data_IF_872852382479
#
_entry.id   IF_872852382479
#
_cell.length_a   1.000
_cell.length_b   1.000
_cell.length_c   1.000
_cell.angle_alpha   90.00
_cell.angle_beta   90.00
_cell.angle_gamma   90.00
#
_symmetry.space_group_name_H-M   'P 1'
#
loop_
_entity.id
_entity.type
_entity.pdbx_description
1 polymer ?
#
# COMPACT_ATOMS: atom_id res chain seq x y z
N UNK A 1 17.10 -25.73 46.90
CA UNK A 1 16.21 -25.47 48.13
C UNK A 1 15.15 -25.72 47.20
N UNK A 2 14.39 -26.56 47.88
CA UNK A 2 12.85 -27.48 47.05
C UNK A 2 12.07 -26.07 47.23
N UNK A 3 11.09 -25.60 45.95
CA UNK A 3 9.96 -24.77 45.46
C UNK A 3 8.97 -25.25 46.82
N UNK A 4 8.42 -24.28 47.74
CA UNK A 4 7.68 -24.31 48.64
C UNK A 4 6.45 -24.43 47.62
N UNK A 5 5.46 -25.89 47.91
CA UNK A 5 4.69 -26.17 47.27
C UNK A 5 3.80 -24.83 48.36
N UNK A 6 2.40 -24.17 46.59
CA UNK A 6 1.42 -23.56 47.76
C UNK A 6 0.61 -23.99 48.28
N UNK A 7 0.27 -23.32 49.27
CA UNK A 7 -0.88 -24.17 50.63
C UNK A 7 -2.28 -24.12 49.69
N UNK A 8 -2.71 -25.54 50.15
CA UNK A 8 -4.04 -25.43 49.41
C UNK A 8 -5.09 -24.92 50.48
N UNK A 9 -6.36 -24.92 50.40
CA UNK A 9 -7.40 -23.88 51.11
C UNK A 9 -8.09 -25.02 51.92
N UNK A 10 -7.90 -26.58 52.08
CA UNK A 10 -8.09 -27.02 53.07
C UNK A 10 -7.16 -27.06 54.37
N UNK A 11 -5.49 -26.86 53.83
CA UNK A 11 -4.60 -26.62 54.44
C UNK A 11 -4.71 -25.12 55.32
N UNK A 12 -4.89 -24.18 54.14
CA UNK A 12 -5.17 -23.04 55.31
C UNK A 12 -6.73 -23.19 56.06
N UNK A 13 -7.40 -23.94 55.91
CA UNK A 13 -8.55 -23.81 56.90
C UNK A 13 -8.30 -25.04 58.29
N UNK A 14 -7.72 -26.18 57.67
CA UNK A 14 -7.29 -26.65 59.12
C UNK A 14 -5.83 -25.85 60.37
N UNK A 15 -5.20 -24.94 59.42
CA UNK A 15 -4.28 -23.85 59.81
C UNK A 15 -5.32 -23.00 61.02
N UNK A 16 -6.08 -22.71 60.43
CA UNK A 16 -7.34 -21.48 61.46
C UNK A 16 -7.65 -22.34 62.30
N UNK A 17 -8.10 -23.96 62.34
CA UNK A 17 -8.89 -24.20 63.29
C UNK A 17 -7.98 -24.47 64.44
N UNK A 18 -6.58 -25.12 64.03
CA UNK A 18 -5.68 -25.72 64.98
C UNK A 18 -6.00 -24.08 65.88
N UNK A 19 -5.43 -22.96 65.40
CA UNK A 19 -5.26 -21.60 66.09
C UNK A 19 -6.36 -21.47 66.47
N UNK A 20 -7.80 -21.30 66.54
CA UNK A 20 -8.90 -21.24 67.42
C UNK A 20 -9.29 -22.27 68.16
N UNK A 21 -8.25 -23.54 67.91
CA UNK A 21 -7.96 -24.28 69.26
C UNK A 21 -6.97 -23.92 70.35
N UNK A 22 -6.39 -23.02 70.17
CA UNK A 22 -5.68 -22.39 71.11
C UNK A 22 -3.70 -22.39 70.83
N UNK A 23 -4.08 -23.06 69.77
CA UNK A 23 -2.35 -23.87 69.41
C UNK A 23 -1.95 -22.50 69.00
N UNK A 24 -0.35 -21.93 69.71
CA UNK A 24 0.59 -21.09 69.12
C UNK A 24 0.66 -21.21 67.40
N UNK A 25 1.15 -20.33 66.50
CA UNK A 25 1.70 -20.13 65.33
C UNK A 25 2.65 -21.15 65.08
N UNK A 26 3.71 -21.67 65.86
CA UNK A 26 4.89 -22.10 65.86
C UNK A 26 4.35 -23.93 65.75
N UNK A 27 3.21 -24.05 67.22
CA UNK A 27 2.66 -25.26 67.02
C UNK A 27 1.86 -25.36 65.70
N UNK A 28 0.93 -25.08 65.04
CA UNK A 28 0.39 -24.83 63.67
C UNK A 28 0.88 -25.06 62.66
N UNK A 29 2.40 -24.28 62.82
CA UNK A 29 3.36 -24.72 61.58
C UNK A 29 3.89 -25.74 61.66
N UNK A 30 4.18 -26.45 62.67
CA UNK A 30 5.23 -27.50 62.97
C UNK A 30 4.17 -29.02 62.29
N UNK A 31 2.82 -28.96 63.00
CA UNK A 31 1.72 -29.73 62.67
C UNK A 31 1.22 -29.70 60.75
N UNK A 32 1.32 -28.44 60.06
CA UNK A 32 1.04 -28.53 59.13
C UNK A 32 1.91 -28.53 57.73
N UNK A 33 3.06 -28.63 58.56
CA UNK A 33 4.37 -29.01 57.36
C UNK A 33 4.80 -27.49 56.60
N UNK A 34 4.53 -26.42 57.44
CA UNK A 34 4.55 -24.55 56.77
C UNK A 34 5.70 -24.24 57.61
N UNK A 35 5.86 -23.19 56.98
CA UNK A 35 6.57 -22.27 57.56
C UNK A 35 5.79 -21.24 58.89
N UNK A 36 6.38 -20.96 59.87
CA UNK A 36 5.84 -20.34 61.01
C UNK A 36 5.27 -18.74 60.19
N UNK A 37 6.07 -18.10 59.04
CA UNK A 37 5.65 -17.23 58.49
C UNK A 37 3.93 -17.55 57.82
N UNK A 38 3.85 -18.47 56.75
CA UNK A 38 2.90 -19.41 56.20
C UNK A 38 1.76 -19.43 56.87
N UNK A 39 2.00 -20.31 58.16
CA UNK A 39 0.81 -20.07 59.03
C UNK A 39 0.65 -19.19 59.69
N UNK A 40 1.02 -18.10 60.07
CA UNK A 40 0.39 -16.52 60.84
C UNK A 40 0.21 -15.81 59.84
N UNK A 41 0.51 -15.84 58.19
CA UNK A 41 -0.27 -15.13 57.59
C UNK A 41 -1.35 -15.66 57.21
N UNK A 42 -1.97 -16.84 56.92
CA UNK A 42 -3.02 -17.51 56.80
C UNK A 42 -4.16 -17.26 57.75
N UNK A 43 -3.80 -17.52 59.74
CA UNK A 43 -4.18 -17.29 60.65
C UNK A 43 -4.83 -15.64 60.52
N UNK A 44 -3.74 -14.75 60.50
CA UNK A 44 -3.86 -13.50 60.77
C UNK A 44 -5.65 -13.58 59.30
N UNK A 45 -5.14 -13.53 58.20
CA UNK A 45 -6.10 -13.28 57.35
C UNK A 45 -7.18 -14.10 57.41
N UNK A 46 -7.35 -15.00 57.90
CA UNK A 46 -9.09 -15.79 58.56
C UNK A 46 -9.50 -14.96 59.80
N UNK A 47 -8.94 -14.32 60.59
CA UNK A 47 -9.52 -13.80 61.58
C UNK A 47 -9.93 -12.72 61.45
N UNK A 48 -9.13 -11.86 60.00
CA UNK A 48 -9.86 -10.36 59.80
C UNK A 48 -11.11 -10.65 58.53
N UNK A 49 -10.88 -11.52 57.89
CA UNK A 49 -11.94 -12.11 56.96
C UNK A 49 -12.77 -12.81 56.78
N UNK A 50 -12.78 -14.01 58.06
CA UNK A 50 -13.07 -15.16 57.95
C UNK A 50 -12.85 -16.30 56.66
N UNK A 51 -13.84 -17.26 56.71
CA UNK A 51 -13.25 -18.33 55.64
C UNK A 51 -13.03 -18.36 54.13
N UNK A 52 -13.71 -16.72 53.62
CA UNK A 52 -13.72 -16.87 52.39
C UNK A 52 -12.88 -16.39 52.02
N UNK A 53 -11.56 -15.40 53.30
CA UNK A 53 -10.33 -14.78 52.66
C UNK A 53 -9.38 -16.15 52.87
N UNK A 54 -9.63 -17.09 53.05
CA UNK A 54 -8.54 -18.18 52.70
C UNK A 54 -8.56 -19.12 51.28
N UNK A 55 -9.41 -18.35 50.59
CA UNK A 55 -9.57 -19.15 49.13
C UNK A 55 -8.65 -17.73 48.40
N UNK A 56 -7.67 -17.84 48.21
CA UNK A 56 -6.25 -17.06 47.42
C UNK A 56 -7.00 -16.96 45.96
N UNK A 57 -7.64 -15.76 45.62
CA UNK A 57 -7.73 -15.37 44.61
C UNK A 57 -6.19 -15.55 43.74
N UNK A 58 -5.59 -16.38 43.08
CA UNK A 58 -4.58 -16.73 42.47
C UNK A 58 -4.25 -15.81 41.61
N UNK A 59 -2.99 -15.51 42.30
CA UNK A 59 -2.11 -14.32 41.82
C UNK A 59 -1.74 -12.86 42.42
N UNK A 60 -0.54 -12.23 42.03
CA UNK A 60 -0.82 -11.22 42.56
C UNK A 60 -1.59 -9.80 41.92
N UNK A 61 -2.31 -9.02 42.71
CA UNK A 61 -3.55 -8.04 41.71
C UNK A 61 -3.26 -7.70 40.32
N UNK A 62 -4.37 -7.94 39.82
CA UNK A 62 -4.25 -7.77 38.33
C UNK A 62 -3.77 -6.30 37.64
N UNK A 63 -2.40 -5.50 37.96
CA UNK A 63 -2.12 -4.69 37.61
C UNK A 63 -2.11 -4.03 36.19
N UNK A 64 -2.18 -3.14 35.36
CA UNK A 64 -2.15 -2.45 34.28
C UNK A 64 -3.41 -2.57 33.85
N UNK A 65 -3.78 -2.23 32.21
CA UNK A 65 -4.81 -1.50 31.92
C UNK A 65 -5.84 -2.29 32.10
N UNK A 66 -7.32 -2.26 32.29
CA UNK A 66 -8.22 -2.62 32.66
C UNK A 66 -8.06 -3.85 33.61
N UNK A 67 -7.25 -3.54 34.64
CA UNK A 67 -7.23 -4.64 35.83
C UNK A 67 -8.68 -3.89 36.89
N UNK A 68 -8.85 -2.64 36.68
CA UNK A 68 -9.84 -2.11 37.41
C UNK A 68 -11.50 -2.51 37.14
N UNK A 69 -11.34 -3.45 35.66
CA UNK A 69 -13.10 -3.67 35.37
C UNK A 69 -12.92 -5.14 35.23
N UNK A 70 -14.63 -5.31 35.17
CA UNK A 70 -14.94 -6.87 35.38
C UNK A 70 -13.45 -7.57 34.99
N UNK A 71 -13.22 -9.15 35.09
CA UNK A 71 -12.32 -9.78 34.82
C UNK A 71 -12.58 -10.19 33.58
N UNK A 72 -14.26 -10.27 32.77
CA UNK A 72 -14.32 -10.73 31.39
C UNK A 72 -14.20 -9.13 29.96
N UNK A 73 -14.31 -8.15 31.25
CA UNK A 73 -13.86 -6.85 30.00
C UNK A 73 -12.75 -7.02 29.31
N UNK A 74 -11.60 -8.00 29.96
CA UNK A 74 -10.20 -7.42 29.64
C UNK A 74 -10.31 -9.02 28.64
N UNK A 75 -10.69 -10.16 28.99
CA UNK A 75 -10.77 -11.25 28.01
C UNK A 75 -11.52 -11.15 26.47
N UNK A 76 -12.77 -10.06 26.76
CA UNK A 76 -13.22 -10.08 25.95
C UNK A 76 -12.74 -9.02 24.88
N UNK A 77 -12.66 -8.26 25.37
CA UNK A 77 -11.71 -7.29 24.50
C UNK A 77 -10.09 -7.67 23.63
N UNK A 78 -9.69 -8.85 24.06
CA UNK A 78 -8.38 -9.32 23.55
C UNK A 78 -8.92 -10.15 22.85
N UNK A 79 -9.81 -11.04 23.44
CA UNK A 79 -10.46 -12.11 21.73
C UNK A 79 -10.95 -11.29 20.79
N UNK A 80 -11.94 -10.32 20.65
CA UNK A 80 -12.16 -9.55 19.88
C UNK A 80 -11.11 -8.76 18.95
N UNK A 81 -9.89 -8.43 19.51
CA UNK A 81 -9.13 -7.44 18.85
C UNK A 81 -8.34 -8.77 18.17
N UNK A 82 -8.22 -10.16 18.67
CA UNK A 82 -7.12 -11.09 17.77
C UNK A 82 -8.30 -11.60 16.73
N UNK A 83 -9.54 -12.00 16.63
CA UNK A 83 -10.43 -11.91 16.07
C UNK A 83 -11.15 -11.30 14.91
N UNK A 84 -10.66 -10.01 15.03
CA UNK A 84 -10.66 -8.45 13.80
C UNK A 84 -9.62 -8.00 14.32
N UNK A 85 -8.21 -8.12 13.85
CA UNK A 85 -7.07 -7.65 13.95
C UNK A 85 -7.33 -5.46 13.46
N UNK A 86 -8.36 -5.58 12.60
CA UNK A 86 -8.56 -4.43 12.21
C UNK A 86 -9.70 -3.37 12.75
N UNK A 87 -10.36 -3.99 13.91
CA UNK A 87 -11.19 -3.34 14.08
C UNK A 87 -10.65 -2.09 15.79
N UNK A 88 -10.68 -0.89 15.30
CA UNK A 88 -10.38 -0.43 16.62
C UNK A 88 -11.02 -0.13 17.42
N UNK A 89 -10.14 0.79 18.98
CA UNK A 89 -10.80 0.69 20.16
C UNK A 89 -12.02 1.10 20.05
N UNK A 90 -12.51 1.81 19.64
CA UNK A 90 -14.32 2.41 19.63
C UNK A 90 -14.54 1.51 19.30
N UNK A 91 -14.90 0.68 17.96
CA UNK A 91 -15.57 -0.09 17.71
C UNK A 91 -15.42 -1.39 18.63
N UNK A 92 -14.56 -1.57 19.43
CA UNK A 92 -14.35 -2.65 20.63
C UNK A 92 -15.14 -2.60 21.79
N UNK A 93 -14.58 -1.26 22.31
CA UNK A 93 -15.93 -0.69 23.19
C UNK A 93 -17.34 -0.96 22.90
N UNK A 94 -17.60 -0.42 21.83
CA UNK A 94 -19.11 -0.47 21.72
C UNK A 94 -19.96 -2.13 21.59
N UNK A 95 -18.60 -2.81 21.49
CA UNK A 95 -19.19 -4.11 20.86
C UNK A 95 -19.10 -4.90 22.20
N UNK A 96 -18.64 -4.24 23.20
CA UNK A 96 -18.23 -4.75 25.27
C UNK A 96 -19.22 -4.11 25.35
N UNK A 97 -20.01 -3.00 25.46
CA UNK A 97 -21.51 -2.79 25.69
C UNK A 97 -22.69 -3.66 24.70
N UNK A 98 -22.19 -4.16 24.18
CA UNK A 98 -23.12 -5.15 23.36
C UNK A 98 -23.00 -6.16 24.05
N UNK A 99 -21.81 -7.27 24.62
CA UNK A 99 -22.27 -8.47 25.31
C UNK A 99 -23.23 -8.68 25.94
N UNK A 100 -23.99 -9.51 25.92
CA UNK A 100 -24.65 -10.14 27.13
C UNK A 100 -24.33 -10.08 28.44
N UNK A 101 -22.92 -11.05 28.65
CA UNK A 101 -22.35 -10.73 30.18
C UNK A 101 -22.16 -9.67 30.49
N UNK A 102 -22.04 -8.60 30.06
CA UNK A 102 -21.21 -7.27 30.15
C UNK A 102 -21.85 -6.43 30.47
N UNK A 103 -23.63 -6.41 30.35
CA UNK A 103 -24.85 -5.67 30.86
C UNK A 103 -24.49 -4.96 31.98
N UNK A 104 -24.29 -3.98 32.46
CA UNK A 104 -24.52 -2.88 33.59
C UNK A 104 -23.12 -2.82 34.70
N UNK A 105 -22.03 -3.67 33.48
CA UNK A 105 -20.68 -3.33 33.54
C UNK A 105 -20.08 -2.39 33.44
N UNK A 106 -19.15 -1.55 34.04
CA UNK A 106 -18.74 -0.51 34.01
C UNK A 106 -17.66 -0.63 32.82
N UNK A 107 -17.22 0.22 31.57
CA UNK A 107 -16.90 -0.28 30.45
C UNK A 107 -15.56 0.79 30.17
N UNK A 108 -14.58 0.10 29.58
CA UNK A 108 -13.49 0.87 29.58
C UNK A 108 -13.34 1.71 28.66
N UNK A 109 -12.81 3.18 28.91
CA UNK A 109 -12.38 4.32 28.32
C UNK A 109 -11.34 3.56 26.72
N UNK A 110 -11.61 4.62 25.66
CA UNK A 110 -10.93 4.19 24.28
C UNK A 110 -9.26 4.17 24.79
N UNK A 111 -8.72 4.91 25.07
CA UNK A 111 -7.59 5.07 26.13
C UNK A 111 -7.00 3.90 26.68
N UNK A 112 -7.76 3.48 27.91
CA UNK A 112 -7.44 2.05 28.44
C UNK A 112 -7.21 1.22 27.46
N UNK A 113 -8.67 1.16 26.61
CA UNK A 113 -8.32 -0.24 26.09
C UNK A 113 -7.08 -0.29 24.78
N UNK A 114 -6.71 0.54 24.22
CA UNK A 114 -5.53 1.33 23.89
C UNK A 114 -3.92 0.44 24.28
N UNK A 115 -3.97 1.07 25.59
CA UNK A 115 -3.03 0.68 26.62
C UNK A 115 -2.77 -0.64 26.36
N UNK A 116 -4.41 -1.43 27.11
CA UNK A 116 -3.95 -2.97 27.11
C UNK A 116 -3.35 -3.41 25.97
N UNK A 117 -3.69 -3.41 24.60
CA UNK A 117 -3.28 -3.83 23.44
C UNK A 117 -2.01 -3.51 23.19
N UNK A 118 -1.12 -2.48 23.76
CA UNK A 118 0.37 -1.82 23.44
C UNK A 118 1.00 -2.77 24.87
N UNK A 119 0.44 -3.33 26.11
CA UNK A 119 0.78 -4.07 26.71
C UNK A 119 1.11 -5.28 26.22
N UNK A 120 0.19 -5.80 25.45
CA UNK A 120 0.07 -7.39 24.80
C UNK A 120 0.93 -7.77 23.77
N UNK A 121 1.30 -6.29 22.73
CA UNK A 121 1.96 -6.67 21.55
C UNK A 121 1.57 -7.23 20.85
N UNK A 122 2.76 -8.13 20.21
CA UNK A 122 2.55 -8.64 19.25
C UNK A 122 1.73 -10.06 19.33
N UNK A 123 1.01 -10.24 20.53
CA UNK A 123 0.02 -11.21 20.64
C UNK A 123 -1.31 -10.87 20.33
N UNK A 124 -1.54 -9.48 20.03
CA UNK A 124 -3.04 -8.57 20.08
C UNK A 124 -2.44 -7.87 18.51
N UNK A 125 -1.60 -7.23 18.77
CA UNK A 125 -1.54 -6.28 17.26
C UNK A 125 -0.40 -7.07 16.07
N UNK A 126 -1.61 -6.84 15.04
CA UNK A 126 -0.55 -7.41 13.79
C UNK A 126 1.15 -7.04 14.04
N UNK A 127 2.16 -7.85 13.82
CA UNK A 127 3.49 -7.93 14.14
C UNK A 127 3.66 -6.66 12.67
N UNK A 128 4.49 -5.83 13.98
CA UNK A 128 5.24 -4.57 12.59
C UNK A 128 5.98 -5.62 11.79
N UNK A 129 5.61 -5.50 10.49
CA UNK A 129 6.52 -6.50 9.47
C UNK A 129 8.06 -5.36 9.88
N UNK A 130 9.12 -5.80 9.57
CA UNK A 130 10.74 -5.36 9.93
C UNK A 130 10.34 -4.22 8.55
N UNK A 131 10.76 -3.36 8.88
CA UNK A 131 10.59 -1.87 8.13
C UNK A 131 11.50 -2.40 6.96
N UNK A 132 10.89 -2.87 5.79
CA UNK A 132 12.09 -3.06 4.84
C UNK A 132 12.89 -1.65 4.95
N UNK A 133 14.68 -1.89 4.71
CA UNK A 133 15.13 -0.35 4.30
C UNK A 133 14.26 0.15 3.52
N UNK A 134 13.95 1.20 3.48
CA UNK A 134 13.35 2.79 3.14
C UNK A 134 14.11 3.12 2.29
N UNK A 135 14.05 2.86 0.99
CA UNK A 135 14.94 3.53 0.07
C UNK A 135 15.15 5.28 0.50
N UNK A 136 16.22 5.82 0.39
CA UNK A 136 16.10 7.51 1.27
C UNK A 136 15.08 8.03 -0.42
N UNK A 137 14.18 8.72 -0.08
CA UNK A 137 13.28 9.57 -0.73
C UNK A 137 14.15 10.22 -2.42
N UNK A 138 13.22 10.36 -3.35
CA UNK A 138 14.77 11.17 -4.42
C UNK A 138 14.75 12.98 -3.57
N UNK A 139 15.87 12.91 -4.22
CA UNK A 139 16.77 13.86 -3.64
C UNK A 139 16.88 15.18 -4.49
N UNK A 140 16.21 15.55 -5.73
CA UNK A 140 16.26 15.99 -6.37
C UNK A 140 14.87 16.12 -7.08
N UNK A 141 14.16 17.33 -7.21
CA UNK A 141 13.08 17.44 -7.98
C UNK A 141 12.67 16.75 -9.20
N UNK A 142 11.72 16.39 -9.50
CA UNK A 142 11.82 15.87 -10.62
C UNK A 142 12.32 14.45 -10.73
N UNK A 143 13.11 13.87 -9.41
CA UNK A 143 13.76 12.76 -9.17
C UNK A 143 13.06 11.58 -10.05
N UNK A 144 11.54 11.74 -8.78
CA UNK A 144 10.13 10.61 -8.89
C UNK A 144 9.35 11.04 -8.42
N UNK A 145 8.32 10.61 -9.84
CA UNK A 145 7.02 10.86 -9.33
C UNK A 145 6.25 9.42 -8.67
N UNK A 146 5.57 9.67 -7.71
CA UNK A 146 4.51 8.91 -7.23
C UNK A 146 3.42 8.83 -7.85
N UNK A 147 2.95 7.69 -8.46
CA UNK A 147 1.59 6.96 -9.20
C UNK A 147 0.76 6.60 -9.05
N UNK A 148 -0.36 7.05 -9.15
CA UNK A 148 -1.52 5.73 -8.08
C UNK A 148 -2.78 6.15 -9.08
N UNK A 149 -3.61 5.62 -9.50
CA UNK A 149 -4.81 5.02 -9.47
C UNK A 149 -6.16 5.19 -8.29
N UNK A 150 -7.11 6.45 -8.32
CA UNK A 150 -8.26 6.05 -7.38
C UNK A 150 -9.07 5.59 -8.18
N UNK A 151 -9.39 4.07 -8.41
CA UNK A 151 -10.84 3.74 -9.52
C UNK A 151 -12.13 3.48 -8.87
N UNK A 152 -12.88 3.83 -10.47
CA UNK A 152 -14.56 3.99 -10.07
C UNK A 152 -15.16 4.61 -8.46
N UNK A 153 -14.70 5.83 -7.94
CA UNK A 153 -15.12 6.63 -7.20
C UNK A 153 -16.65 6.87 -7.96
N UNK A 154 -17.83 6.88 -6.43
CA UNK A 154 -19.09 7.67 -7.31
C UNK A 154 -18.59 9.17 -6.56
N UNK A 155 -18.97 9.75 -7.74
CA UNK A 155 -19.38 11.48 -7.82
C UNK A 155 -20.75 12.14 -8.00
N UNK A 156 -21.15 12.66 -7.14
CA UNK A 156 -22.57 13.03 -7.46
C UNK A 156 -22.46 14.37 -8.82
N UNK A 157 -23.71 13.66 -9.14
CA UNK A 157 -24.08 14.26 -10.57
C UNK A 157 -23.44 13.54 -11.59
N UNK A 158 -22.34 13.15 -11.71
CA UNK A 158 -21.54 12.19 -13.03
C UNK A 158 -21.81 10.93 -12.92
N UNK A 159 -21.59 10.20 -11.74
CA UNK A 159 -21.75 8.53 -11.13
C UNK A 159 -20.07 8.72 -11.25
N UNK A 160 -19.86 7.19 -12.14
CA UNK A 160 -18.59 6.66 -11.34
C UNK A 160 -17.15 7.13 -12.55
N UNK A 161 -16.35 7.73 -11.55
CA UNK A 161 -15.36 8.41 -12.22
C UNK A 161 -13.91 7.66 -11.38
N UNK A 162 -12.83 8.01 -12.35
CA UNK A 162 -11.40 6.90 -12.04
C UNK A 162 -10.33 8.60 -11.96
N UNK A 163 -10.04 8.80 -10.87
CA UNK A 163 -8.86 9.88 -10.79
C UNK A 163 -7.66 9.04 -10.94
N UNK A 164 -6.52 9.80 -11.61
CA UNK A 164 -5.06 9.04 -11.99
C UNK A 164 -4.39 10.58 -11.50
N UNK A 165 -3.59 9.81 -10.71
CA UNK A 165 -2.51 11.36 -9.38
C UNK A 165 -1.09 10.50 -9.85
N UNK A 166 -0.25 12.23 -10.00
CA UNK A 166 1.26 11.63 -9.98
C UNK A 166 0.95 12.83 -8.76
N UNK A 167 2.20 12.72 -7.69
CA UNK A 167 2.91 13.71 -7.33
C UNK A 167 4.69 13.52 -6.96
N UNK A 168 5.26 14.76 -6.84
CA UNK A 168 6.85 14.36 -6.90
C UNK A 168 6.94 14.24 -5.28
N UNK A 169 8.05 13.34 -5.56
CA UNK A 169 9.01 12.78 -4.29
C UNK A 169 9.27 13.37 -3.45
N UNK A 170 10.00 14.58 -4.07
CA UNK A 170 11.08 15.47 -3.15
C UNK A 170 10.53 16.70 -2.65
N UNK A 171 9.33 17.44 -3.48
CA UNK A 171 8.91 19.32 -3.54
C UNK A 171 7.42 18.57 -2.51
N UNK A 172 6.99 17.22 -2.92
CA UNK A 172 5.67 16.96 -2.98
C UNK A 172 4.42 17.66 -3.49
N UNK A 173 4.86 18.34 -4.20
CA UNK A 173 3.77 18.90 -4.82
C UNK A 173 3.34 18.33 -5.97
N UNK A 174 1.41 17.89 -6.47
CA UNK A 174 0.85 17.11 -6.81
C UNK A 174 1.46 17.83 -8.51
N UNK A 175 1.55 16.98 -9.15
CA UNK A 175 2.50 17.34 -10.39
C UNK A 175 1.15 16.65 -11.76
N UNK A 176 0.45 15.71 -11.59
CA UNK A 176 -0.47 15.62 -12.59
C UNK A 176 -1.74 14.72 -11.54
N UNK A 177 -2.96 15.35 -11.80
CA UNK A 177 -4.21 14.93 -11.31
C UNK A 177 -5.34 15.00 -12.93
N UNK A 178 -5.68 13.86 -13.31
CA UNK A 178 -6.72 13.77 -14.30
C UNK A 178 -7.58 13.36 -13.72
N UNK A 179 -9.28 13.04 -14.51
CA UNK A 179 -9.99 12.22 -14.14
C UNK A 179 -10.22 11.81 -15.68
N UNK A 180 -10.90 10.57 -15.22
CA UNK A 180 -11.75 9.63 -16.34
C UNK A 180 -13.48 9.40 -15.89
N UNK A 181 -14.60 9.79 -16.13
CA UNK A 181 -15.29 9.43 -16.31
C UNK A 181 -15.97 8.17 -16.77
N UNK A 182 -17.38 7.76 -16.38
CA UNK A 182 -17.57 6.19 -17.00
C UNK A 182 -18.21 6.87 -17.97
N UNK A 183 -18.18 5.82 -19.17
CA UNK A 183 -18.86 6.53 -20.48
C UNK A 183 -19.89 6.12 -20.84
N UNK A 184 -20.75 5.53 -19.48
CA UNK A 184 -22.06 5.24 -19.88
C UNK A 184 -22.67 5.47 -18.10
N UNK A 185 -23.76 5.71 -17.52
CA UNK A 185 -24.46 5.77 -16.41
C UNK A 185 -24.65 4.17 -15.58
N UNK A 186 -24.52 3.43 -16.26
CA UNK A 186 -24.34 2.16 -16.01
C UNK A 186 -23.13 1.33 -15.47
N UNK A 187 -22.60 1.74 -15.83
CA UNK A 187 -20.59 1.47 -15.97
C UNK A 187 -20.56 1.25 -14.32
N UNK A 188 -20.24 0.49 -13.56
CA UNK A 188 -19.57 0.78 -12.59
C UNK A 188 -18.43 0.73 -12.07
N UNK A 189 -17.44 0.21 -13.17
CA UNK A 189 -15.87 0.16 -12.61
C UNK A 189 -15.54 0.48 -14.13
N UNK A 190 -14.35 1.88 -13.74
CA UNK A 190 -13.82 2.40 -15.00
C UNK A 190 -11.97 2.16 -14.64
N UNK A 191 -11.71 1.69 -15.75
CA UNK A 191 -10.34 1.23 -15.30
C UNK A 191 -9.89 2.32 -16.71
N UNK A 192 -8.16 2.91 -15.92
CA UNK A 192 -7.58 3.63 -16.85
C UNK A 192 -7.01 2.49 -18.03
N UNK A 193 -6.66 2.94 -19.44
CA UNK A 193 -6.27 2.26 -20.31
C UNK A 193 -5.07 3.23 -20.39
N UNK A 194 -4.06 2.17 -20.91
CA UNK A 194 -2.41 2.65 -21.60
C UNK A 194 -2.42 3.84 -22.23
N UNK A 195 -3.31 4.09 -22.88
CA UNK A 195 -3.49 5.86 -24.01
C UNK A 195 -3.89 6.86 -23.16
N UNK A 196 -5.01 6.57 -22.13
CA UNK A 196 -6.14 7.80 -21.35
C UNK A 196 -4.11 7.95 -20.62
N UNK A 197 -3.42 6.64 -20.01
CA UNK A 197 -2.76 7.02 -19.19
C UNK A 197 -1.48 8.02 -19.75
N UNK A 198 -1.29 7.62 -21.28
CA UNK A 198 0.20 7.83 -22.00
C UNK A 198 -0.40 10.04 -22.24
N UNK A 199 -1.93 9.78 -22.31
CA UNK A 199 -2.34 11.29 -22.41
C UNK A 199 -2.36 12.31 -21.32
N UNK A 200 -2.93 11.49 -20.77
CA UNK A 200 -2.50 12.33 -18.99
C UNK A 200 -1.25 12.34 -18.81
N UNK A 201 0.07 12.01 -18.78
CA UNK A 201 0.90 11.86 -18.56
C UNK A 201 2.18 12.87 -19.98
N UNK A 202 1.35 13.31 -21.10
CA UNK A 202 1.98 14.02 -22.10
C UNK A 202 1.54 15.68 -21.57
N UNK A 203 0.44 15.65 -21.04
CA UNK A 203 -0.29 16.97 -19.99
C UNK A 203 1.25 17.14 -18.88
N UNK A 204 1.10 16.35 -18.16
CA UNK A 204 1.88 17.03 -16.78
C UNK A 204 3.34 16.81 -17.63
N UNK A 205 3.57 15.87 -18.94
CA UNK A 205 5.24 16.53 -19.41
C UNK A 205 5.56 17.68 -19.41
N UNK A 206 4.39 18.12 -20.55
CA UNK A 206 4.50 19.36 -21.25
C UNK A 206 4.60 20.85 -20.04
N UNK A 207 3.82 20.44 -18.62
CA UNK A 207 4.00 21.36 -18.10
C UNK A 207 5.60 21.51 -17.00
N UNK A 208 6.27 19.97 -16.45
CA UNK A 208 6.67 19.65 -15.77
C UNK A 208 7.98 19.55 -15.95
N UNK A 209 8.06 19.12 -17.70
CA UNK A 209 9.42 18.02 -18.19
C UNK A 209 9.27 16.22 -17.51
N UNK A 210 10.38 15.55 -18.17
CA UNK A 210 10.23 14.18 -17.70
C UNK A 210 11.07 14.37 -16.35
N UNK A 211 10.02 13.40 -15.73
CA UNK A 211 10.70 12.64 -14.24
C UNK A 211 11.81 11.64 -14.80
N UNK A 212 12.97 11.43 -13.85
CA UNK A 212 14.20 10.52 -13.95
C UNK A 212 13.59 9.26 -13.92
N UNK A 213 12.55 9.29 -12.77
CA UNK A 213 11.75 8.14 -12.78
C UNK A 213 10.19 7.63 -12.54
N UNK A 214 9.64 7.24 -12.52
CA UNK A 214 8.02 7.13 -12.04
C UNK A 214 7.36 5.58 -11.37
N UNK A 215 7.10 6.38 -10.24
CA UNK A 215 7.11 4.63 -8.88
C UNK A 215 5.50 4.60 -8.87
N UNK A 216 5.05 3.65 -9.40
CA UNK A 216 3.80 3.12 -9.36
C UNK A 216 3.62 1.54 -8.23
N UNK A 217 2.25 1.28 -7.88
CA UNK A 217 2.20 0.20 -7.05
C UNK A 217 1.47 -0.88 -8.26
N UNK A 218 1.20 -2.41 -7.73
CA UNK A 218 0.75 -3.22 -8.70
C UNK A 218 -0.56 -3.46 -9.46
N UNK A 219 -0.68 -2.51 -9.61
CA UNK A 219 -2.22 -1.97 -10.69
C UNK A 219 -2.22 -2.51 -11.88
N UNK A 220 -3.06 -3.09 -12.14
CA UNK A 220 -3.29 -3.58 -13.35
C UNK A 220 -2.67 -2.63 -14.43
N UNK A 221 -3.10 -1.39 -14.63
CA UNK A 221 -2.55 -0.51 -15.42
C UNK A 221 -0.99 -0.49 -15.76
N UNK A 222 -0.40 -1.07 -15.06
CA UNK A 222 1.06 -1.23 -14.94
C UNK A 222 1.70 -2.66 -15.18
N UNK A 223 1.00 -3.72 -15.63
CA UNK A 223 1.20 -4.71 -15.23
C UNK A 223 0.13 -5.80 -15.23
N UNK A 224 0.49 -7.14 -15.88
CA UNK A 224 -0.62 -8.28 -16.02
C UNK A 224 -0.86 -8.86 -14.76
N UNK A 225 -1.66 -9.30 -13.56
CA UNK A 225 -2.26 -9.84 -12.65
C UNK A 225 -1.13 -11.07 -12.33
N UNK A 226 -0.52 -11.79 -13.83
CA UNK A 226 0.16 -12.90 -14.01
C UNK A 226 1.69 -13.11 -12.97
N UNK A 227 1.88 -13.81 -12.47
CA UNK A 227 3.16 -13.70 -11.82
C UNK A 227 4.45 -13.38 -12.61
N UNK A 228 4.39 -13.45 -13.45
CA UNK A 228 5.25 -12.65 -14.38
C UNK A 228 4.67 -11.65 -15.24
N UNK A 229 4.14 -10.11 -15.23
CA UNK A 229 3.63 -9.85 -16.26
C UNK A 229 4.61 -9.44 -17.62
N UNK A 230 3.97 -9.44 -18.13
CA UNK A 230 4.29 -8.33 -19.12
C UNK A 230 4.14 -6.74 -19.09
N UNK A 231 4.86 -6.33 -19.58
CA UNK A 231 4.78 -4.84 -19.50
C UNK A 231 4.02 -4.06 -20.20
N UNK A 232 3.48 -2.98 -19.80
CA UNK A 232 1.95 -2.40 -20.44
C UNK A 232 3.02 -1.68 -21.66
N UNK A 233 1.98 -1.41 -22.55
CA UNK A 233 2.54 0.17 -23.63
C UNK A 233 2.74 1.28 -22.83
N UNK A 234 1.85 1.38 -21.94
CA UNK A 234 2.36 2.71 -20.81
C UNK A 234 3.84 2.85 -20.42
N UNK A 235 4.29 1.51 -19.75
CA UNK A 235 5.28 1.06 -19.02
C UNK A 235 6.32 1.32 -20.05
N UNK A 236 5.89 0.24 -21.61
CA UNK A 236 7.49 0.37 -22.88
C UNK A 236 7.96 2.12 -22.75
N UNK A 237 6.49 2.89 -22.87
CA UNK A 237 6.89 3.90 -23.65
C UNK A 237 7.45 5.15 -22.58
N UNK A 238 7.08 4.81 -21.19
CA UNK A 238 8.32 5.58 -20.16
C UNK A 238 9.98 5.24 -20.66
N UNK A 239 9.76 4.10 -20.61
CA UNK A 239 11.00 3.32 -20.76
C UNK A 239 11.73 4.00 -21.59
N UNK A 240 11.06 4.15 -23.63
CA UNK A 240 11.23 4.58 -24.22
C UNK A 240 11.80 6.28 -24.37
N UNK A 241 11.16 6.54 -23.59
CA UNK A 241 11.22 8.04 -22.91
C UNK A 241 12.67 8.53 -21.80
N UNK A 242 13.35 7.23 -21.77
CA UNK A 242 14.42 7.18 -20.87
C UNK A 242 14.14 7.45 -19.30
N UNK A 243 12.52 7.03 -18.68
CA UNK A 243 11.72 7.21 -17.39
C UNK A 243 11.74 5.71 -17.12
N UNK A 244 12.73 5.79 -15.92
CA UNK A 244 12.66 4.22 -14.80
C UNK A 244 11.13 4.03 -14.44
N UNK A 245 11.13 2.86 -14.49
CA UNK A 245 9.85 2.15 -13.74
C UNK A 245 9.93 1.58 -13.26
N UNK A 246 9.59 2.41 -11.75
CA UNK A 246 9.59 1.32 -10.03
C UNK A 246 8.48 0.75 -9.97
N UNK A 247 8.44 -0.79 -9.62
CA UNK A 247 7.38 -1.03 -9.31
C UNK A 247 7.06 -1.18 -7.45
N UNK A 248 6.60 -1.11 -6.74
CA UNK A 248 7.13 -0.88 -5.37
C UNK A 248 5.51 -2.35 -4.59
N UNK A 249 6.28 -3.34 -3.82
CA UNK A 249 5.92 -4.40 -3.59
C UNK A 249 4.55 -4.05 -2.51
N UNK A 250 4.81 -2.94 -2.10
CA UNK A 250 3.93 -2.34 -0.83
C UNK A 250 3.30 -0.94 -0.85
N UNK A 251 2.17 -0.86 -0.81
CA UNK A 251 1.48 0.17 -0.62
C UNK A 251 1.84 1.22 0.33
N UNK A 252 2.61 0.87 1.09
CA UNK A 252 3.10 1.51 2.51
C UNK A 252 4.62 2.90 1.75
N UNK A 253 5.01 2.32 0.30
CA UNK A 253 6.08 3.13 -0.39
C UNK A 253 5.14 4.04 -0.81
N UNK A 254 3.91 4.26 -1.01
CA UNK A 254 3.27 5.01 -1.98
C UNK A 254 2.84 6.12 -0.79
N UNK A 255 2.80 6.22 0.16
CA UNK A 255 1.81 7.18 1.47
C UNK A 255 1.66 8.10 0.99
N UNK A 256 2.81 9.35 0.27
CA UNK A 256 2.36 10.46 -0.24
C UNK A 256 1.07 10.79 -1.49
N UNK A 257 0.72 9.74 -2.37
CA UNK A 257 -0.18 9.63 -2.54
C UNK A 257 -1.45 8.99 -2.64
N UNK A 258 -1.20 8.26 -1.08
CA UNK A 258 -2.16 7.56 -0.28
C UNK A 258 -3.33 9.43 0.31
N UNK A 259 -2.29 10.12 0.81
CA UNK A 259 -2.62 11.12 1.49
C UNK A 259 -3.21 11.82 0.36
N UNK A 260 -2.99 12.52 -1.01
CA UNK A 260 -3.32 12.92 -1.99
C UNK A 260 -4.80 12.23 -2.15
N UNK A 261 -5.56 11.43 -2.42
CA UNK A 261 -6.51 10.84 -2.71
C UNK A 261 -7.28 10.99 -1.05
N UNK A 262 -6.75 11.29 -0.11
CA UNK A 262 -7.52 11.90 1.11
C UNK A 262 -7.89 13.55 0.84
N UNK A 263 -7.15 13.57 0.99
CA UNK A 263 -7.25 15.34 0.17
C UNK A 263 -7.90 15.73 -0.55
N UNK A 264 -8.01 15.29 -1.87
CA UNK A 264 -9.53 14.99 -2.72
C UNK A 264 -10.60 14.70 -2.55
N UNK A 265 -10.68 13.45 -1.44
CA UNK A 265 -11.99 13.03 -1.04
C UNK A 265 -12.57 14.71 -0.30
N UNK A 266 -11.53 15.03 0.77
CA UNK A 266 -11.73 15.87 2.00
C UNK A 266 -12.53 16.99 0.99
N UNK A 267 -11.62 17.38 0.52
CA UNK A 267 -11.27 19.57 -0.28
C UNK A 267 -12.67 18.94 -1.94
N UNK A 268 -12.51 18.08 -2.19
CA UNK A 268 -13.09 18.28 -3.86
C UNK A 268 -14.52 17.95 -3.86
N UNK A 269 -14.78 16.02 -3.00
CA UNK A 269 -15.58 15.33 -3.73
C UNK A 269 -16.60 15.55 -2.67
N UNK A 270 -16.64 16.24 -0.88
CA UNK A 270 -17.30 15.46 -0.01
C UNK A 270 -18.59 16.67 -0.01
N UNK A 271 -19.88 16.33 -0.07
CA UNK A 271 -20.79 17.12 -0.42
C UNK A 271 -20.78 17.96 -1.93
N UNK A 272 -20.49 17.45 -2.64
CA UNK A 272 -20.62 18.41 -4.09
C UNK A 272 -21.21 17.47 -5.04
N UNK A 273 -21.43 18.09 -5.71
CA UNK A 273 -21.95 17.61 -7.04
C UNK A 273 -21.79 18.30 -8.39
N UNK A 274 -21.30 17.79 -9.07
CA UNK A 274 -21.28 18.70 -10.41
C UNK A 274 -21.73 18.41 -11.76
N UNK A 275 -22.11 18.99 -12.47
CA UNK A 275 -22.83 18.98 -13.77
C UNK A 275 -21.98 17.86 -14.55
N UNK A 276 -20.75 18.13 -14.91
CA UNK A 276 -20.10 16.60 -16.05
C UNK A 276 -18.73 16.71 -15.41
N UNK A 277 -17.79 15.76 -16.42
CA UNK A 277 -16.52 15.57 -15.90
C UNK A 277 -15.43 16.94 -16.67
N UNK A 278 -16.02 18.07 -16.97
CA UNK A 278 -15.32 19.04 -17.30
C UNK A 278 -15.26 20.10 -15.96
N UNK A 279 -16.65 20.03 -15.35
CA UNK A 279 -16.26 20.91 -14.29
C UNK A 279 -15.67 20.16 -13.15
N UNK A 280 -15.75 18.93 -12.98
CA UNK A 280 -14.90 18.23 -11.69
C UNK A 280 -13.65 17.97 -11.88
N UNK A 281 -13.04 18.15 -13.45
CA UNK A 281 -12.04 18.36 -13.69
C UNK A 281 -11.36 19.75 -13.55
N UNK A 282 -12.31 21.07 -14.12
CA UNK A 282 -11.90 22.53 -13.51
C UNK A 282 -11.78 22.40 -12.09
N UNK A 283 -12.85 22.00 -11.23
CA UNK A 283 -12.49 21.90 -9.95
C UNK A 283 -11.16 21.42 -9.36
N UNK A 284 -11.04 20.46 -9.81
CA UNK A 284 -9.26 19.32 -9.11
C UNK A 284 -8.43 20.02 -9.18
N UNK A 285 -8.16 20.56 -10.42
CA UNK A 285 -6.85 21.74 -11.39
C UNK A 285 -7.06 22.64 -10.33
N UNK A 286 -7.79 23.43 -10.16
CA UNK A 286 -8.29 24.97 -9.19
C UNK A 286 -7.75 24.42 -7.78
N UNK A 287 -8.28 23.26 -7.14
CA UNK A 287 -7.87 22.93 -5.78
C UNK A 287 -6.41 22.27 -5.70
N UNK A 288 -6.03 21.70 -6.76
CA UNK A 288 -4.27 21.06 -6.98
C UNK A 288 -3.45 22.31 -7.08
N UNK A 289 -3.62 23.23 -7.68
CA UNK A 289 -2.85 24.89 -7.91
C UNK A 289 -3.15 25.35 -6.83
N UNK A 290 -3.86 25.80 -5.74
CA UNK A 290 -4.09 26.10 -4.97
C UNK A 290 -3.31 25.20 -3.64
N UNK A 291 -3.65 24.36 -3.27
CA UNK A 291 -3.09 22.84 -2.52
C UNK A 291 -1.52 23.50 -2.81
N UNK A 292 -0.39 23.64 -4.08
CA UNK A 292 0.71 23.38 -4.69
C UNK A 292 1.56 25.19 -4.06
N UNK A 293 0.50 26.39 -4.52
CA UNK A 293 1.19 27.32 -4.07
C UNK A 293 0.73 28.30 -2.91
N UNK A 294 -0.26 27.81 -2.34
CA UNK A 294 -0.87 29.02 -1.92
C UNK A 294 -1.28 27.77 -0.10
N UNK A 295 -1.79 26.75 -0.03
CA UNK A 295 -1.82 26.00 1.32
C UNK A 295 -0.79 25.15 2.26
N UNK A 296 -0.26 25.80 3.09
CA UNK A 296 0.77 24.86 4.32
C UNK A 296 0.59 23.46 4.22
N UNK A 297 1.59 23.18 3.99
CA UNK A 297 2.20 21.55 3.63
C UNK A 297 2.66 21.23 5.27
N UNK A 298 2.10 20.14 5.95
CA UNK A 298 2.80 19.77 6.86
C UNK A 298 3.98 18.72 6.24
N UNK A 299 4.22 18.46 4.62
CA UNK A 299 5.06 17.07 4.56
C UNK A 299 6.71 17.80 5.00
N UNK A 300 7.47 17.08 5.47
CA UNK A 300 8.91 17.22 6.02
C UNK A 300 9.32 18.17 5.29
N UNK A 301 9.72 17.96 4.20
CA UNK A 301 10.36 18.57 3.28
C UNK A 301 9.82 20.47 3.13
N UNK A 302 8.69 20.65 3.24
CA UNK A 302 8.30 21.82 3.29
C UNK A 302 7.81 22.78 4.63
N UNK A 303 8.12 22.28 5.46
CA UNK A 303 7.81 22.85 6.50
C UNK A 303 6.90 24.26 6.97
N UNK A 304 6.03 23.57 6.58
CA UNK A 304 4.78 24.43 7.08
C UNK A 304 4.23 25.45 6.04
N UNK A 305 5.01 25.73 4.61
CA UNK A 305 4.93 26.40 3.74
C UNK A 305 4.18 25.59 2.27
N UNK A 306 3.59 25.85 1.67
CA UNK A 306 3.09 25.71 0.17
C UNK A 306 4.00 24.95 -0.46
N UNK A 307 3.95 23.63 -1.10
CA UNK A 307 4.82 22.87 -1.96
C UNK A 307 5.64 23.70 -2.69
N UNK A 308 5.39 24.45 -3.73
CA UNK A 308 6.22 25.34 -4.66
C UNK A 308 6.55 26.69 -3.75
N UNK A 309 6.39 27.20 -3.06
CA UNK A 309 6.84 28.26 -2.21
C UNK A 309 8.36 27.05 -1.21
N UNK A 310 8.03 26.53 -1.00
CA UNK A 310 9.70 25.53 -0.40
C UNK A 310 10.65 25.03 -1.26
N UNK A 311 9.88 24.44 -2.25
CA UNK A 311 10.62 24.04 -3.51
C UNK A 311 10.61 24.89 -4.96
N UNK A 312 10.98 26.01 -5.10
CA UNK A 312 10.89 26.72 -6.33
C UNK A 312 11.37 25.99 -7.45
N UNK A 313 12.28 24.77 -7.11
CA UNK A 313 12.92 24.51 -8.42
C UNK A 313 12.12 23.44 -9.25
N UNK A 314 10.88 22.92 -8.32
CA UNK A 314 10.00 22.29 -9.28
C UNK A 314 9.10 23.04 -10.31
N UNK A 315 9.23 24.60 -10.68
CA UNK A 315 9.16 25.36 -11.59
C UNK A 315 10.01 25.33 -12.86
N UNK A 316 11.15 24.14 -12.87
CA UNK A 316 12.11 24.46 -13.57
C UNK A 316 11.99 23.20 -14.20
N UNK A 317 12.02 22.88 -15.18
CA UNK A 317 11.97 21.58 -16.04
C UNK A 317 13.43 20.92 -16.34
N UNK A 318 13.93 19.74 -15.15
CA UNK A 318 14.90 19.82 -15.66
C UNK A 318 15.12 18.94 -17.15
N UNK A 319 14.36 17.96 -17.29
CA UNK A 319 14.62 17.57 -18.68
C UNK A 319 13.05 17.98 -19.79
N UNK A 320 13.16 19.28 -20.48
CA UNK A 320 11.78 19.61 -21.03
C UNK A 320 11.61 18.49 -21.97
N UNK A 321 9.94 18.40 -22.25
CA UNK A 321 9.34 17.85 -22.85
C UNK A 321 7.93 18.72 -23.50
N UNK A 322 8.12 18.53 -24.83
CA UNK A 322 6.56 18.93 -25.77
C UNK A 322 6.48 17.44 -26.45
N UNK A 323 5.10 17.16 -26.95
CA UNK A 323 4.29 16.47 -27.36
C UNK A 323 4.99 16.23 -28.67
N UNK A 324 5.40 17.26 -29.60
CA UNK A 324 6.34 17.54 -31.12
C UNK A 324 7.68 16.85 -31.25
N UNK A 325 8.28 16.58 -29.62
CA UNK A 325 9.29 16.12 -29.79
C UNK A 325 9.60 14.39 -28.77
N UNK A 326 8.31 14.16 -28.70
CA UNK A 326 8.09 12.57 -28.11
C UNK A 326 8.64 11.89 -29.05
N UNK A 327 8.99 12.02 -30.43
CA UNK A 327 9.67 10.58 -31.53
C UNK A 327 10.95 10.84 -31.45
N UNK A 328 11.57 12.42 -31.65
CA UNK A 328 13.42 12.34 -31.33
C UNK A 328 13.45 11.86 -29.76
N UNK A 329 12.48 12.07 -28.73
CA UNK A 329 12.64 12.20 -27.24
C UNK A 329 12.78 10.27 -26.77
N UNK A 330 12.43 9.44 -27.85
CA UNK A 330 11.93 8.28 -27.71
C UNK A 330 12.73 7.29 -28.45
N UNK A 331 13.25 6.33 -27.69
CA UNK A 331 14.44 5.78 -28.17
C UNK A 331 13.95 4.29 -28.22
N UNK A 332 13.91 3.08 -28.97
CA UNK A 332 13.07 2.05 -28.86
C UNK A 332 14.34 0.79 -28.43
N UNK A 333 15.41 1.51 -28.35
CA UNK A 333 16.69 0.60 -28.13
C UNK A 333 16.44 0.39 -26.51
N UNK A 334 15.74 1.03 -25.80
CA UNK A 334 15.90 1.45 -24.42
C UNK A 334 14.85 0.03 -23.89
N UNK A 335 13.49 0.25 -25.03
CA UNK A 335 12.50 -0.49 -24.61
C UNK A 335 13.11 -2.23 -25.01
N UNK A 336 14.30 -2.41 -26.02
CA UNK A 336 14.57 -3.28 -26.32
C UNK A 336 15.52 -3.80 -25.14
N UNK A 337 16.23 -3.28 -24.65
CA UNK A 337 17.27 -3.78 -23.19
C UNK A 337 16.61 -3.85 -22.42
N UNK A 338 15.24 -2.81 -22.08
CA UNK A 338 14.55 -3.58 -21.06
C UNK A 338 13.82 -4.56 -20.72
N UNK A 339 13.61 -4.87 -21.97
CA UNK A 339 12.82 -6.78 -22.50
C UNK A 339 13.57 -7.35 -22.44
N UNK A 340 14.62 -7.92 -22.84
CA UNK A 340 16.10 -8.44 -23.18
C UNK A 340 16.63 -8.80 -21.47
N UNK A 341 15.86 -8.07 -20.45
CA UNK A 341 16.78 -8.30 -18.73
C UNK A 341 15.38 -9.15 -18.50
N UNK A 342 14.49 -9.47 -19.02
CA UNK A 342 13.27 -10.06 -18.38
C UNK A 342 13.02 -11.38 -19.07
N UNK A 343 12.10 -12.34 -18.30
CA UNK A 343 11.88 -13.58 -18.55
C UNK A 343 10.50 -13.65 -18.12
N UNK A 344 9.48 -14.69 -18.92
CA UNK A 344 8.45 -14.82 -18.69
C UNK A 344 8.03 -16.34 -18.80
N UNK A 345 7.01 -16.99 -17.95
CA UNK A 345 6.67 -18.21 -17.81
C UNK A 345 5.25 -17.97 -18.14
N UNK A 346 5.19 -18.97 -18.75
CA UNK A 346 3.60 -18.86 -20.03
C UNK A 346 2.92 -20.69 -20.24
N UNK A 347 2.37 -20.80 -20.29
CA UNK A 347 1.15 -22.09 -20.26
C UNK A 347 0.82 -21.50 -21.72
N UNK A 348 1.39 -22.97 -22.83
CA UNK A 348 0.69 -23.08 -24.19
C UNK A 348 -0.64 -23.29 -23.60
N UNK A 349 -1.56 -23.16 -24.59
CA UNK A 349 -2.88 -23.32 -24.76
C UNK A 349 -2.85 -24.65 -25.64
N UNK A 350 -3.92 -25.16 -25.59
CA UNK A 350 -4.39 -27.13 -26.57
C UNK A 350 -4.35 -26.57 -28.11
N UNK A 351 -4.29 -25.41 -28.52
CA UNK A 351 -3.80 -25.02 -29.91
C UNK A 351 -2.63 -24.64 -29.74
N UNK A 352 -1.60 -24.66 -28.75
CA UNK A 352 -0.18 -24.78 -29.84
C UNK A 352 -0.17 -23.26 -29.76
N UNK A 353 -0.78 -22.50 -29.00
CA UNK A 353 -0.40 -20.82 -28.79
C UNK A 353 -0.17 -20.02 -27.63
N UNK A 354 0.53 -18.92 -27.61
CA UNK A 354 0.88 -18.29 -26.17
C UNK A 354 -0.01 -17.05 -26.42
N UNK A 355 -0.05 -16.36 -25.46
CA UNK A 355 -0.18 -14.85 -24.85
C UNK A 355 0.56 -14.52 -24.24
N UNK A 356 1.08 -13.22 -25.15
CA UNK A 356 2.03 -12.38 -24.66
C UNK A 356 2.11 -10.32 -24.69
N UNK A 357 2.01 -10.00 -24.22
CA UNK A 357 1.74 -8.11 -23.96
C UNK A 357 0.63 -8.57 -25.48
N UNK A 358 -0.50 -9.11 -25.05
CA UNK A 358 -2.15 -8.74 -25.57
C UNK A 358 -1.72 -9.84 -26.82
N UNK A 359 -0.66 -10.08 -27.55
CA UNK A 359 -0.10 -10.31 -28.94
C UNK A 359 -0.17 -12.06 -28.47
N UNK A 360 -0.69 -12.94 -30.09
CA UNK A 360 -0.68 -14.16 -30.18
C UNK A 360 0.36 -15.01 -30.54
N UNK A 361 1.51 -15.86 -30.21
CA UNK A 361 2.25 -16.19 -30.69
C UNK A 361 1.88 -18.00 -30.98
N UNK A 362 1.92 -18.74 -32.15
CA UNK A 362 1.92 -19.76 -32.31
C UNK A 362 3.33 -20.25 -32.15
N UNK A 363 3.19 -21.40 -31.77
CA UNK A 363 4.06 -22.47 -31.58
C UNK A 363 4.41 -23.34 -32.29
N UNK A 364 2.67 -23.97 -32.44
CA UNK A 364 2.37 -25.61 -32.78
C UNK A 364 1.80 -26.33 -31.67
N UNK A 365 1.05 -27.21 -32.48
CA UNK A 365 0.54 -28.31 -31.91
C UNK A 365 1.05 -28.94 -31.06
N UNK A 366 2.62 -29.06 -31.38
CA UNK A 366 3.37 -30.06 -30.39
C UNK A 366 3.73 -29.95 -29.03
N UNK A 367 3.47 -28.44 -28.54
CA UNK A 367 4.43 -27.75 -27.47
C UNK A 367 2.67 -27.23 -26.57
N UNK A 368 1.26 -27.83 -27.05
CA UNK A 368 -0.06 -27.70 -26.21
C UNK A 368 0.26 -27.62 -25.06
N UNK A 369 -0.32 -27.16 -24.05
CA UNK A 369 -0.19 -28.13 -22.43
C UNK A 369 0.94 -27.98 -22.12
N UNK A 370 2.06 -27.50 -22.57
CA UNK A 370 3.60 -27.52 -21.77
C UNK A 370 3.85 -25.50 -21.44
N UNK A 371 4.64 -25.65 -20.32
CA UNK A 371 4.71 -24.33 -19.78
C UNK A 371 6.60 -24.07 -20.78
N UNK A 372 6.72 -22.71 -20.97
CA UNK A 372 7.34 -22.10 -21.47
C UNK A 372 8.07 -20.91 -20.80
N UNK A 373 9.25 -20.87 -20.89
CA UNK A 373 9.90 -19.80 -20.10
C UNK A 373 10.01 -19.09 -21.98
N UNK A 374 9.59 -17.67 -21.59
CA UNK A 374 9.52 -16.56 -22.80
C UNK A 374 10.88 -15.50 -22.58
N UNK A 375 12.24 -15.42 -23.34
CA UNK A 375 12.88 -14.10 -23.34
C UNK A 375 13.21 -13.36 -24.69
N UNK A 376 13.36 -11.99 -24.60
CA UNK A 376 13.69 -11.11 -25.89
C UNK A 376 15.06 -10.94 -26.04
N UNK A 377 15.21 -11.50 -27.15
CA UNK A 377 16.67 -10.96 -28.18
C UNK A 377 16.54 -9.44 -28.99
N UNK A 378 17.14 -8.85 -28.41
CA UNK A 378 17.23 -7.22 -28.82
C UNK A 378 17.46 -7.30 -29.74
N UNK A 379 18.70 -7.88 -30.55
CA UNK A 379 19.12 -7.74 -31.68
C UNK A 379 18.15 -7.94 -32.98
N UNK A 380 17.64 -9.62 -33.31
CA UNK A 380 16.74 -10.01 -34.23
C UNK A 380 14.79 -9.10 -33.73
N UNK A 381 14.78 -8.35 -32.26
CA UNK A 381 13.81 -8.38 -31.76
C UNK A 381 12.83 -9.39 -32.19
N UNK A 382 13.19 -10.65 -31.39
CA UNK A 382 12.11 -11.67 -31.27
C UNK A 382 11.78 -12.00 -30.01
N UNK A 383 11.14 -12.96 -29.38
CA UNK A 383 10.89 -13.62 -29.03
C UNK A 383 11.34 -15.17 -28.59
N UNK A 384 12.14 -15.74 -27.86
CA UNK A 384 12.43 -16.91 -28.09
C UNK A 384 11.60 -17.73 -26.70
N UNK A 385 11.18 -18.49 -27.48
CA UNK A 385 10.27 -19.70 -26.95
C UNK A 385 11.07 -21.08 -26.33
N UNK A 386 11.33 -21.09 -25.20
CA UNK A 386 12.11 -22.46 -24.43
C UNK A 386 11.03 -23.43 -23.68
N UNK A 387 11.22 -24.73 -24.06
CA UNK A 387 10.06 -25.49 -22.95
C UNK A 387 10.69 -25.84 -21.37
N UNK A 388 10.05 -25.32 -20.96
CA UNK A 388 10.73 -25.78 -19.35
C UNK A 388 10.36 -26.83 -18.46
N UNK A 389 11.44 -27.53 -18.21
CA UNK A 389 11.42 -29.21 -17.97
C UNK A 389 10.71 -29.65 -16.59
N UNK A 390 9.98 -30.27 -16.66
CA UNK A 390 8.92 -30.27 -14.96
C UNK A 390 10.06 -31.06 -14.09
N UNK A 391 10.58 -30.18 -12.67
CA UNK A 391 11.00 -30.92 -11.77
C UNK A 391 10.50 -32.11 -11.30
N UNK A 392 10.22 -33.30 -12.49
CA UNK A 392 9.46 -34.10 -11.61
C UNK A 392 10.94 -36.20 -11.26
N UNK A 393 10.89 -36.49 -10.86
CA UNK A 393 11.64 -37.85 -10.34
C UNK A 393 11.06 -38.80 -11.26
N UNK A 394 10.03 -38.92 -11.98
CA UNK A 394 9.75 -39.87 -12.51
C UNK A 394 9.33 -39.65 -14.62
N UNK A 395 10.64 -41.06 -14.92
CA UNK A 395 10.75 -41.30 -16.42
C UNK A 395 9.63 -41.03 -17.69
N UNK A 396 8.71 -40.64 -17.04
CA UNK A 396 7.67 -39.28 -18.15
C UNK A 396 8.36 -38.08 -18.47
N UNK A 397 9.78 -37.91 -19.01
CA UNK A 397 9.74 -37.05 -19.48
C UNK A 397 9.05 -36.58 -21.29
N UNK A 398 8.68 -35.19 -21.27
CA UNK A 398 8.01 -35.07 -22.80
C UNK A 398 9.17 -34.47 -23.49
N UNK A 399 9.00 -34.69 -24.83
CA UNK A 399 9.99 -35.24 -26.08
C UNK A 399 10.82 -33.07 -25.48
N UNK A 400 12.01 -33.67 -25.46
CA UNK A 400 12.71 -31.86 -26.01
C UNK A 400 12.15 -31.39 -27.16
N UNK A 401 11.95 -30.31 -27.26
CA UNK A 401 11.12 -29.25 -28.26
C UNK A 401 12.23 -28.38 -28.45
N UNK A 402 12.77 -28.05 -29.49
CA UNK A 402 14.23 -27.00 -30.22
C UNK A 402 13.02 -25.68 -29.71
N UNK A 403 14.14 -24.56 -29.03
CA UNK A 403 13.22 -23.54 -28.83
C UNK A 403 12.68 -22.50 -30.10
N UNK A 404 11.73 -22.13 -29.98
CA UNK A 404 10.81 -21.53 -31.18
C UNK A 404 11.08 -19.50 -31.13
N UNK A 405 11.42 -19.47 -32.47
CA UNK A 405 11.99 -17.64 -32.03
C UNK A 405 10.57 -16.90 -33.34
N UNK A 406 10.28 -16.06 -32.59
CA UNK A 406 9.34 -15.19 -33.61
C UNK A 406 9.36 -13.76 -33.41
N UNK A 407 9.64 -12.98 -34.28
CA UNK A 407 9.33 -11.83 -34.37
C UNK A 407 8.39 -10.96 -33.45
N UNK A 408 8.30 -9.83 -32.53
CA UNK A 408 7.59 -9.52 -31.63
C UNK A 408 6.83 -8.48 -32.52
N UNK A 409 5.55 -8.79 -32.08
CA UNK A 409 4.44 -7.91 -32.50
C UNK A 409 4.10 -7.06 -31.51
N UNK A 410 3.80 -6.00 -31.88
CA UNK A 410 2.87 -5.00 -31.36
C UNK A 410 3.64 -4.05 -30.22
N UNK A 411 4.69 -3.71 -30.80
CA UNK A 411 6.11 -3.15 -30.17
C UNK A 411 7.07 -2.45 -31.30
N UNK A 412 6.41 -1.58 -32.33
CA UNK A 412 7.05 -0.27 -32.64
C UNK A 412 6.59 0.72 -32.31
N UNK A 413 7.45 1.52 -32.72
CA UNK A 413 7.65 2.77 -32.32
C UNK A 413 5.92 3.57 -32.19
N UNK A 414 5.13 3.33 -32.97
CA UNK A 414 3.76 4.08 -33.41
C UNK A 414 2.74 2.84 -32.57
N UNK A 415 3.14 1.91 -31.96
CA UNK A 415 2.09 0.42 -31.04
C UNK A 415 2.28 1.36 -29.67
N UNK A 416 3.61 1.83 -29.60
CA UNK A 416 4.20 1.98 -28.33
C UNK A 416 3.75 3.27 -27.55
N UNK A 417 3.87 4.31 -28.49
CA UNK A 417 3.76 5.78 -28.30
C UNK A 417 2.27 5.90 -28.58
N UNK A 418 1.54 5.33 -29.52
CA UNK A 418 0.66 5.72 -30.17
C UNK A 418 0.20 6.81 -31.26
N UNK A 419 1.67 7.40 -31.93
CA UNK A 419 1.59 8.23 -32.69
C UNK A 419 1.61 7.85 -33.68
N UNK A 420 1.12 8.44 -34.95
CA UNK A 420 1.14 7.50 -36.29
C UNK A 420 2.10 8.31 -37.12
N UNK A 421 3.00 7.84 -37.87
CA UNK A 421 4.29 7.69 -38.65
C UNK A 421 4.21 8.85 -39.77
N UNK A 422 2.42 8.98 -40.17
CA UNK A 422 2.35 10.29 -41.09
C UNK A 422 2.10 11.51 -40.25
N UNK A 423 3.21 12.22 -38.84
CA UNK A 423 3.32 13.18 -38.25
C UNK A 423 4.79 13.10 -39.26
N UNK A 424 5.77 13.14 -40.15
CA UNK A 424 6.87 12.99 -40.17
C UNK A 424 6.90 13.91 -41.32
N UNK A 425 5.85 14.19 -41.79
CA UNK A 425 5.75 15.29 -43.24
C UNK A 425 5.24 16.84 -42.73
N UNK A 426 5.06 17.22 -41.46
CA UNK A 426 4.88 18.52 -40.94
C UNK A 426 6.48 18.96 -41.47
N UNK A 427 6.74 20.28 -41.95
CA UNK A 427 8.18 20.67 -41.97
C UNK A 427 8.98 21.55 -40.53
N UNK A 428 9.98 20.84 -40.91
CA UNK A 428 10.67 21.22 -39.56
C UNK A 428 10.96 22.78 -38.96
N UNK A 429 10.59 23.63 -40.02
CA UNK A 429 10.34 24.67 -40.35
C UNK A 429 9.34 25.86 -39.48
N UNK A 430 8.66 25.11 -38.91
CA UNK A 430 7.62 25.49 -37.71
C UNK A 430 8.20 25.70 -36.40
N UNK A 431 9.40 24.85 -36.19
CA UNK A 431 9.81 24.32 -34.48
C UNK A 431 10.28 25.50 -34.31
N UNK A 432 11.00 26.86 -34.65
CA UNK A 432 12.07 27.43 -34.41
C UNK A 432 10.62 28.74 -34.01
N UNK A 433 9.77 28.98 -32.90
CA UNK A 433 9.86 29.89 -32.27
C UNK A 433 11.28 30.83 -31.54
N UNK A 434 11.26 32.51 -31.52
CA UNK A 434 12.19 32.70 -30.58
C UNK A 434 11.97 32.47 -29.12
N UNK A 435 13.55 32.17 -28.38
CA UNK A 435 13.28 31.93 -27.14
C UNK A 435 12.85 33.14 -26.37
N UNK A 436 12.19 34.14 -27.18
CA UNK A 436 12.13 35.19 -26.25
C UNK A 436 11.03 35.78 -25.91
N UNK A 437 9.91 34.48 -25.87
CA UNK A 437 8.73 34.87 -25.27
C UNK A 437 8.73 34.38 -23.70
N UNK A 438 9.77 34.10 -23.29
CA UNK A 438 9.13 33.86 -21.52
C UNK A 438 10.51 34.80 -20.75
N UNK A 439 9.61 36.01 -20.97
CA UNK A 439 10.02 36.97 -20.16
C UNK A 439 9.54 36.92 -18.66
N UNK A 440 10.07 37.08 -17.69
CA UNK A 440 9.47 37.21 -16.45
C UNK A 440 7.88 38.27 -16.14
N UNK A 441 7.12 37.18 -15.70
CA UNK A 441 5.89 38.21 -15.67
C UNK A 441 6.17 39.16 -14.54
N UNK A 442 5.33 40.60 -15.12
CA UNK A 442 5.70 42.10 -13.81
C UNK A 442 5.27 41.46 -12.22
N UNK A 443 6.25 41.40 -11.29
CA UNK A 443 5.53 41.50 -10.20
C UNK A 443 5.28 43.03 -10.14
N UNK A 444 4.21 42.97 -9.60
CA UNK A 444 3.89 44.62 -9.22
C UNK A 444 3.87 45.18 -7.74
N UNK A 445 4.39 45.98 -8.07
CA UNK A 445 4.68 46.25 -6.59
C UNK A 445 3.74 46.72 -6.02
N UNK A 446 3.02 46.43 -4.99
CA UNK A 446 2.17 47.12 -3.65
C UNK A 446 2.60 48.41 -3.32
N UNK A 447 1.38 49.40 -2.88
CA UNK A 447 1.54 50.80 -2.48
C UNK A 447 0.54 49.98 -1.19
#
# INVERSE_FOLDING_TARGET
>A
MPATRATTVQQRQAMAHLADQGHSYQAVAEQTGVSFWTARKWIRRERHGGLPALVTTGGRPATGPLSSFHPLVRSVALRLKRQHRTWGAAYVVKKLGEHPALTGQRLPSLVEVWRSWRRFGDRVLPRRRRAQPHRPPAGVAHGVWQRDTKESVPVGGIGVVTFNQARDEYGRATVMHRIHPADHPQQRIVKLTSAQGQQDCRIAFTHWGLPDAIQTDQASIFGDADPSPFPTLLTLWWVGLGIEHRLVSSPRHNGSIERGHRTLNERTLIDQAFSDGSALQTQVDADWDELNAECPSRAKGCQGQPPLVSHPELLIPRRPYRPEWERDLFDLRRVDAYLATRTWIRLVSDVGQVSLGGQRYGLGTAWAGQTVSVSFDAEPREFVFTQVKPATKRDTRPPELSPVRLGAKGLSVEDITGVPAALDDLPRRQLMLPLSMCGPHPVSPGV
#
